data_IF_981077364254
#
_entry.id   IF_981077364254
#
_cell.length_a   1.000
_cell.length_b   1.000
_cell.length_c   1.000
_cell.angle_alpha   90.00
_cell.angle_beta   90.00
_cell.angle_gamma   90.00
#
_symmetry.space_group_name_H-M   'P 1'
#
loop_
_entity.id
_entity.type
_entity.pdbx_description
1 polymer ?
#
# COMPACT_ATOMS: atom_id res chain seq x y z
N UNK A 1 9.17 -2.36 12.20
CA UNK A 1 8.59 -1.55 10.82
C UNK A 1 8.46 -2.23 9.91
N UNK A 2 7.42 -1.69 9.25
CA UNK A 2 6.85 -2.69 8.23
C UNK A 2 7.18 -1.90 6.92
N UNK A 3 7.28 -2.69 5.89
CA UNK A 3 7.15 -2.12 4.31
C UNK A 3 6.63 -3.43 3.34
N UNK A 4 6.20 -2.84 2.58
CA UNK A 4 5.55 -3.52 1.31
C UNK A 4 6.30 -3.55 -0.12
N UNK A 5 6.87 -4.42 -0.45
CA UNK A 5 7.05 -4.58 -1.44
C UNK A 5 6.40 -5.26 -2.81
N UNK A 6 6.36 -5.02 -4.18
CA UNK A 6 5.73 -5.12 -4.81
C UNK A 6 6.92 -6.09 -6.09
N UNK A 7 7.00 -7.18 -6.39
CA UNK A 7 8.10 -7.60 -7.45
C UNK A 7 6.72 -8.07 -8.92
N UNK A 8 6.93 -7.62 -10.10
CA UNK A 8 6.50 -7.61 -11.30
C UNK A 8 6.69 -7.55 -12.13
N UNK A 9 6.16 -8.65 -12.88
CA UNK A 9 6.66 -8.90 -14.64
C UNK A 9 6.48 -7.79 -15.42
N UNK A 10 5.05 -6.82 -14.64
CA UNK A 10 4.39 -5.63 -15.79
C UNK A 10 4.07 -6.33 -16.39
N UNK A 11 3.03 -6.00 -17.98
CA UNK A 11 3.55 -7.04 -19.18
C UNK A 11 4.25 -7.60 -19.83
N UNK A 12 5.15 -8.07 -19.12
CA UNK A 12 5.81 -9.10 -19.45
C UNK A 12 5.29 -10.30 -19.98
N UNK A 13 6.15 -11.32 -21.09
CA UNK A 13 5.97 -12.47 -20.89
C UNK A 13 5.54 -13.53 -20.47
N UNK A 14 5.15 -15.19 -20.30
CA UNK A 14 5.01 -15.85 -19.00
C UNK A 14 6.91 -16.38 -18.39
N UNK A 15 7.73 -16.22 -19.22
CA UNK A 15 9.17 -15.85 -18.84
C UNK A 15 9.65 -14.82 -17.62
N UNK A 16 8.92 -13.66 -18.04
CA UNK A 16 9.09 -12.77 -17.13
C UNK A 16 8.14 -13.02 -14.94
N UNK A 17 7.29 -13.82 -15.92
CA UNK A 17 5.97 -14.20 -14.51
C UNK A 17 6.46 -15.01 -14.02
N UNK A 18 7.47 -16.10 -14.89
CA UNK A 18 8.11 -17.18 -13.82
C UNK A 18 9.54 -16.62 -13.36
N UNK A 19 10.24 -15.64 -13.46
CA UNK A 19 11.10 -14.96 -13.15
C UNK A 19 10.34 -14.58 -11.32
N UNK A 20 9.59 -13.86 -12.06
CA UNK A 20 8.78 -12.80 -10.53
C UNK A 20 8.73 -13.94 -9.21
N UNK A 21 7.87 -15.14 -9.68
CA UNK A 21 8.07 -16.12 -8.67
C UNK A 21 9.33 -16.92 -8.48
N UNK A 22 10.39 -16.71 -8.80
CA UNK A 22 11.54 -17.25 -8.44
C UNK A 22 12.10 -15.92 -7.55
N UNK A 23 12.90 -14.97 -8.34
CA UNK A 23 13.20 -14.05 -7.41
C UNK A 23 12.56 -13.90 -6.13
N UNK A 24 10.85 -13.56 -6.02
CA UNK A 24 10.35 -13.46 -5.18
C UNK A 24 10.75 -14.58 -3.52
N UNK A 25 11.00 -15.83 -4.25
CA UNK A 25 11.27 -16.95 -3.25
C UNK A 25 12.75 -16.53 -3.12
N UNK A 26 13.68 -16.28 -3.57
CA UNK A 26 15.39 -15.58 -3.25
C UNK A 26 15.25 -14.77 -2.54
N UNK A 27 14.05 -13.80 -2.66
CA UNK A 27 14.42 -12.51 -2.01
C UNK A 27 13.57 -12.88 -0.26
N UNK A 28 12.67 -13.39 -0.38
CA UNK A 28 12.20 -13.67 0.80
C UNK A 28 13.11 -15.01 1.64
N UNK A 29 13.85 -15.62 1.01
CA UNK A 29 15.32 -16.61 1.37
C UNK A 29 15.96 -15.42 2.12
N UNK A 30 16.28 -14.39 1.39
CA UNK A 30 17.32 -13.52 1.78
C UNK A 30 17.54 -12.83 2.89
N UNK A 31 15.73 -12.06 2.67
CA UNK A 31 15.18 -11.46 3.76
C UNK A 31 15.60 -12.02 5.25
N UNK A 32 14.99 -13.37 5.40
CA UNK A 32 15.09 -14.19 6.71
C UNK A 32 16.40 -14.31 6.70
N UNK A 33 17.02 -14.93 5.86
CA UNK A 33 18.75 -15.02 6.25
C UNK A 33 19.13 -13.52 7.25
N UNK A 34 18.63 -12.41 6.41
CA UNK A 34 19.39 -11.23 7.68
C UNK A 34 18.03 -11.00 8.68
N UNK A 35 17.53 -12.33 8.86
CA UNK A 35 16.17 -12.12 10.39
C UNK A 35 15.63 -10.80 9.94
N UNK A 36 14.99 -10.59 8.80
CA UNK A 36 14.36 -9.52 7.98
C UNK A 36 12.77 -10.68 8.18
N UNK A 37 11.60 -10.48 8.96
CA UNK A 37 10.28 -11.35 8.76
C UNK A 37 9.47 -10.84 7.13
N UNK A 38 9.98 -11.85 6.29
CA UNK A 38 9.41 -11.50 4.80
C UNK A 38 7.72 -12.55 4.41
N UNK A 39 6.61 -12.15 4.16
CA UNK A 39 5.84 -12.77 4.25
C UNK A 39 4.91 -12.31 2.91
N UNK A 40 4.30 -13.36 2.58
CA UNK A 40 3.53 -12.98 1.14
C UNK A 40 2.26 -12.65 1.70
N UNK A 41 1.59 -11.31 1.01
CA UNK A 41 0.39 -10.83 1.23
C UNK A 41 -0.17 -11.65 0.70
N UNK A 42 -1.96 -12.50 1.08
CA UNK A 42 -2.62 -12.86 -0.14
C UNK A 42 -3.09 -12.09 -0.91
N UNK A 43 -2.75 -12.55 -2.40
CA UNK A 43 -3.35 -12.14 -3.20
C UNK A 43 -4.88 -13.01 -3.87
N UNK A 44 -5.49 -11.85 -4.12
CA UNK A 44 -6.77 -11.79 -4.65
C UNK A 44 -6.93 -12.65 -5.76
N UNK A 45 -6.08 -13.41 -6.70
CA UNK A 45 -6.04 -13.62 -8.09
C UNK A 45 -4.81 -14.57 -8.03
N UNK A 46 -4.92 -15.78 -8.22
CA UNK A 46 -3.88 -16.80 -8.38
C UNK A 46 -2.88 -16.72 -9.80
N UNK A 47 -3.25 -15.51 -10.78
CA UNK A 47 -2.60 -15.64 -12.00
C UNK A 47 -2.00 -14.16 -12.15
N UNK A 48 -1.64 -13.39 -11.11
CA UNK A 48 -0.42 -12.34 -11.56
C UNK A 48 0.53 -11.87 -11.82
N UNK A 49 0.69 -11.09 -12.68
CA UNK A 49 1.91 -10.50 -13.11
C UNK A 49 2.61 -9.49 -11.91
N UNK A 50 2.26 -10.20 -10.66
CA UNK A 50 2.55 -9.16 -9.45
C UNK A 50 3.17 -10.38 -8.50
N UNK A 51 3.69 -9.90 -7.54
CA UNK A 51 3.70 -10.86 -6.32
C UNK A 51 4.29 -9.73 -5.08
N UNK A 52 3.16 -9.03 -3.84
CA UNK A 52 3.44 -8.44 -3.16
C UNK A 52 3.82 -9.74 -1.69
N UNK A 53 5.20 -8.62 -0.96
CA UNK A 53 5.82 -9.37 0.21
C UNK A 53 6.06 -7.91 1.74
N UNK A 54 5.34 -8.44 2.34
CA UNK A 54 5.71 -7.66 3.98
C UNK A 54 6.65 -8.10 4.70
N UNK A 55 7.56 -6.58 4.69
CA UNK A 55 8.44 -7.65 5.72
C UNK A 55 8.60 -6.61 6.70
N UNK A 56 8.74 -7.43 7.62
CA UNK A 56 9.00 -6.48 9.17
C UNK A 56 10.53 -6.86 9.89
N UNK A 57 10.40 -5.82 10.27
CA UNK A 57 12.06 -5.98 10.93
C UNK A 57 12.04 -4.78 12.14
N UNK A 58 12.83 -4.88 13.25
CA UNK A 58 12.87 -4.10 14.54
C UNK A 58 13.54 -3.16 13.92
N UNK A 59 14.83 -3.10 13.49
CA UNK A 59 16.14 -2.34 13.06
C UNK A 59 16.00 -1.49 11.80
N UNK A 60 15.18 -0.42 11.50
CA UNK A 60 14.92 0.34 10.37
C UNK A 60 16.23 0.61 9.31
N UNK A 61 17.35 -0.03 9.65
CA UNK A 61 18.17 1.05 9.11
C UNK A 61 18.79 -0.55 7.89
N UNK A 62 18.55 -1.28 8.94
CA UNK A 62 18.97 -3.19 8.42
C UNK A 62 17.45 -3.41 7.40
N UNK A 63 16.40 -3.03 7.61
CA UNK A 63 15.34 -2.96 6.32
C UNK A 63 15.42 -1.60 4.97
N UNK A 64 16.19 -0.71 5.46
CA UNK A 64 16.48 0.36 4.76
C UNK A 64 17.71 -0.73 3.61
N UNK A 65 18.62 -0.74 4.18
CA UNK A 65 20.08 -1.68 3.23
C UNK A 65 19.19 -2.55 2.65
N UNK A 66 18.60 -3.40 3.43
CA UNK A 66 18.52 -4.79 2.40
C UNK A 66 17.26 -4.02 1.14
N UNK A 67 15.83 -3.32 1.22
CA UNK A 67 15.45 -2.81 0.65
C UNK A 67 16.06 -2.16 -0.52
N UNK A 68 17.14 -1.23 -0.33
CA UNK A 68 17.98 -0.47 -1.60
C UNK A 68 18.67 -1.47 -2.08
N UNK A 69 19.04 -2.56 -1.76
CA UNK A 69 19.77 -3.44 -2.67
C UNK A 69 18.71 -4.23 -3.72
N UNK A 70 17.60 -4.30 -3.45
CA UNK A 70 16.80 -4.90 -4.60
C UNK A 70 16.08 -4.05 -5.25
N UNK A 71 15.48 -2.80 -4.58
CA UNK A 71 14.39 -1.89 -5.58
C UNK A 71 14.83 -1.12 -6.84
N UNK A 72 14.77 -1.45 -8.06
CA UNK A 72 14.85 -1.20 -9.24
C UNK A 72 14.28 -2.59 -10.25
N UNK A 73 15.38 -2.52 -11.51
CA UNK A 73 15.24 -3.44 -12.25
C UNK A 73 16.00 -4.63 -11.89
N UNK A 74 15.67 -5.98 -12.35
CA UNK A 74 16.45 -7.22 -11.85
C UNK A 74 16.40 -7.93 -13.32
N UNK A 75 17.77 -8.89 -14.14
CA UNK A 75 17.64 -8.48 -15.30
C UNK A 75 18.05 -10.46 -14.91
N UNK A 76 16.60 -11.19 -15.79
CA UNK A 76 17.37 -12.57 -15.17
C UNK A 76 17.50 -13.16 -17.56
N UNK A 77 18.63 -13.92 -16.84
CA UNK A 77 19.39 -14.18 -18.39
C UNK A 77 19.51 -15.73 -18.59
N UNK A 78 18.88 -15.64 -19.25
CA UNK A 78 18.17 -17.38 -19.19
C UNK A 78 17.51 -17.66 -20.74
N UNK A 79 17.78 -18.69 -21.66
CA UNK A 79 16.82 -19.25 -23.03
C UNK A 79 15.45 -19.18 -22.17
N UNK A 80 14.20 -18.84 -23.07
CA UNK A 80 13.11 -19.04 -22.60
C UNK A 80 13.12 -20.75 -22.45
N UNK A 81 12.25 -21.15 -21.36
CA UNK A 81 11.56 -22.16 -21.23
C UNK A 81 10.42 -22.80 -21.50
N UNK A 82 9.63 -21.53 -21.75
CA UNK A 82 8.19 -21.94 -22.13
C UNK A 82 8.39 -21.37 -24.10
N UNK A 83 9.35 -21.15 -24.64
CA UNK A 83 9.33 -21.15 -26.27
C UNK A 83 10.27 -21.72 -26.72
N UNK A 84 10.55 -22.83 -27.02
CA UNK A 84 11.79 -23.69 -27.12
C UNK A 84 12.08 -22.99 -28.43
N UNK A 85 13.50 -22.89 -29.25
CA UNK A 85 14.36 -22.41 -30.49
C UNK A 85 14.20 -20.52 -30.33
N UNK A 86 13.18 -20.33 -29.05
CA UNK A 86 13.14 -18.44 -29.39
C UNK A 86 15.02 -17.92 -28.98
N UNK A 87 15.05 -17.12 -29.58
CA UNK A 87 17.01 -16.53 -29.63
C UNK A 87 16.57 -15.63 -28.60
N UNK A 88 15.30 -15.15 -27.88
CA UNK A 88 15.72 -13.74 -26.62
C UNK A 88 16.44 -14.48 -25.56
N UNK A 89 17.18 -14.40 -24.40
CA UNK A 89 17.81 -14.26 -23.47
C UNK A 89 17.75 -13.62 -22.32
N UNK A 90 17.06 -12.21 -22.17
CA UNK A 90 17.18 -11.17 -21.40
C UNK A 90 15.02 -10.76 -20.99
N UNK A 91 15.11 -11.10 -19.78
CA UNK A 91 14.05 -10.87 -19.26
C UNK A 91 14.43 -9.70 -18.06
N UNK A 92 13.19 -8.76 -18.01
CA UNK A 92 13.52 -8.08 -16.88
C UNK A 92 11.97 -8.50 -16.29
N UNK A 93 11.99 -7.76 -15.19
CA UNK A 93 11.09 -7.53 -13.55
C UNK A 93 11.63 -6.24 -13.26
N UNK A 94 10.31 -5.70 -12.25
CA UNK A 94 10.97 -4.55 -11.63
C UNK A 94 10.54 -5.15 -9.99
N UNK A 95 10.87 -4.04 -8.99
CA UNK A 95 11.04 -4.58 -8.25
C UNK A 95 10.57 -3.49 -6.98
N UNK A 96 9.47 -3.04 -6.43
CA UNK A 96 9.34 -1.22 -6.63
C UNK A 96 8.49 -1.47 -4.63
N UNK A 97 8.99 -0.14 -3.39
CA UNK A 97 8.23 -0.60 -2.99
C UNK A 97 7.22 0.15 -2.93
N UNK A 98 5.59 -0.72 -2.17
CA UNK A 98 4.33 -0.03 -2.18
C UNK A 98 3.92 1.07 -0.84
N UNK A 99 3.58 2.10 -1.67
CA UNK A 99 3.29 2.46 -0.27
C UNK A 99 2.18 1.77 1.03
N UNK A 100 2.81 1.66 1.81
CA UNK A 100 1.97 1.60 3.23
C UNK A 100 0.49 2.30 3.79
N UNK A 101 -0.09 2.06 2.56
CA UNK A 101 -1.99 2.47 3.28
C UNK A 101 -2.56 1.88 4.37
N UNK A 102 -2.09 2.47 5.43
CA UNK A 102 -3.00 2.62 6.65
C UNK A 102 -4.47 2.66 6.28
N UNK A 103 -5.63 1.97 6.16
CA UNK A 103 -6.91 2.05 5.64
C UNK A 103 -7.31 2.77 7.56
N UNK A 104 -7.64 3.89 7.55
CA UNK A 104 -8.27 4.38 8.80
C UNK A 104 -9.54 3.62 9.17
N UNK A 105 -9.00 2.68 10.43
CA UNK A 105 -10.32 1.82 11.09
C UNK A 105 -11.45 2.38 11.27
N UNK A 106 -12.53 1.13 11.54
CA UNK A 106 -13.86 1.86 11.69
C UNK A 106 -14.00 2.37 12.94
N UNK A 107 -15.03 3.61 12.86
CA UNK A 107 -15.21 4.45 14.48
C UNK A 107 -15.89 3.66 15.19
N UNK A 108 -15.18 3.45 16.08
CA UNK A 108 -15.08 3.13 17.67
C UNK A 108 -15.83 4.19 18.16
N UNK A 109 -16.68 3.95 19.01
CA UNK A 109 -17.59 5.28 20.14
C UNK A 109 -16.44 5.80 21.26
N UNK A 110 -15.30 4.49 21.72
CA UNK A 110 -14.35 4.72 22.68
C UNK A 110 -13.94 6.60 21.77
N UNK A 111 -13.87 6.10 20.39
CA UNK A 111 -12.73 7.09 19.82
C UNK A 111 -13.57 8.61 19.45
N UNK A 112 -14.24 8.70 19.80
CA UNK A 112 -15.37 9.75 19.32
C UNK A 112 -15.44 10.67 20.41
N UNK A 113 -14.96 12.33 20.81
CA UNK A 113 -15.05 13.29 21.84
C UNK A 113 -16.43 14.14 21.02
N UNK A 114 -17.35 14.08 21.36
CA UNK A 114 -18.31 14.81 20.91
C UNK A 114 -18.39 16.17 21.87
N UNK A 115 -18.41 17.04 21.28
CA UNK A 115 -18.77 18.84 22.21
C UNK A 115 -20.01 19.39 21.28
N UNK A 116 -21.12 19.96 22.56
CA UNK A 116 -21.93 20.79 22.50
C UNK A 116 -21.34 22.13 22.05
N UNK A 117 -21.46 22.57 20.86
CA UNK A 117 -21.22 24.67 20.78
C UNK A 117 -22.13 24.99 20.39
N UNK A 118 -22.68 26.64 20.40
CA UNK A 118 -23.33 27.53 19.78
C UNK A 118 -23.27 27.57 18.30
N UNK A 119 -24.83 27.39 17.30
CA UNK A 119 -24.46 27.23 16.15
C UNK A 119 -24.30 28.67 15.75
N UNK A 120 -23.76 29.13 14.73
CA UNK A 120 -22.93 29.81 14.52
C UNK A 120 -23.82 30.51 12.83
N UNK A 121 -24.98 31.56 13.14
CA UNK A 121 -25.69 31.73 11.92
C UNK A 121 -26.67 32.87 12.31
N UNK A 122 -27.02 33.32 11.21
CA UNK A 122 -28.27 34.82 11.61
C UNK A 122 -29.20 34.26 11.90
N UNK A 123 -29.22 34.40 13.22
CA UNK A 123 -30.74 33.74 13.32
C UNK A 123 -31.12 34.27 14.73
N UNK A 124 -32.29 34.87 14.66
CA UNK A 124 -33.05 35.57 16.53
C UNK A 124 -32.69 34.40 17.50
N UNK A 125 -32.54 35.26 18.86
CA UNK A 125 -32.23 35.32 19.48
C UNK A 125 -32.73 33.51 20.40
N UNK A 126 -33.32 32.72 19.48
CA UNK A 126 -32.89 31.27 20.54
C UNK A 126 -31.85 30.93 19.52
N UNK A 127 -31.25 31.21 18.60
CA UNK A 127 -29.87 30.69 17.89
C UNK A 127 -28.85 30.86 18.52
N UNK A 128 -28.77 32.39 19.24
CA UNK A 128 -27.49 32.35 20.34
C UNK A 128 -27.44 31.96 21.65
N UNK A 129 -28.79 31.40 22.36
CA UNK A 129 -29.16 30.79 23.36
C UNK A 129 -28.82 29.23 23.56
N UNK A 130 -29.28 28.25 22.41
CA UNK A 130 -29.17 26.96 22.87
C UNK A 130 -28.16 26.48 22.02
N UNK A 131 -27.19 25.49 22.70
CA UNK A 131 -25.72 25.26 22.05
C UNK A 131 -26.58 23.63 21.10
N UNK A 132 -27.09 23.92 20.45
CA UNK A 132 -27.94 22.95 19.31
C UNK A 132 -26.79 21.98 18.21
N UNK A 133 -25.87 22.66 18.19
CA UNK A 133 -24.83 22.56 16.96
C UNK A 133 -23.84 21.33 17.95
N UNK A 134 -23.20 20.31 17.30
CA UNK A 134 -21.94 19.49 17.63
C UNK A 134 -21.05 18.68 16.90
N UNK A 135 -20.23 19.46 17.53
CA UNK A 135 -18.81 19.01 17.02
C UNK A 135 -18.56 17.46 17.34
N UNK A 136 -17.90 16.72 16.43
CA UNK A 136 -17.64 15.18 16.58
C UNK A 136 -15.89 15.30 16.25
N UNK A 137 -15.20 14.83 17.27
CA UNK A 137 -13.73 14.50 16.76
C UNK A 137 -13.10 12.83 17.15
N UNK A 138 -12.61 12.73 16.11
CA UNK A 138 -12.20 10.93 15.63
C UNK A 138 -10.86 11.25 16.66
N UNK A 139 -10.51 10.90 17.89
CA UNK A 139 -9.44 11.23 18.80
C UNK A 139 -7.70 10.55 17.85
N UNK A 140 -7.94 9.27 17.25
CA UNK A 140 -6.84 8.87 16.83
C UNK A 140 -6.21 10.01 15.31
N UNK A 141 -6.82 10.39 15.17
CA UNK A 141 -6.82 11.09 13.65
C UNK A 141 -6.75 11.90 13.71
N UNK A 142 -7.33 13.01 14.56
CA UNK A 142 -7.35 14.45 14.92
C UNK A 142 -8.79 14.82 13.75
N UNK A 143 -9.45 14.11 13.28
CA UNK A 143 -10.30 14.67 12.62
C UNK A 143 -11.76 15.09 12.80
N UNK A 144 -12.25 16.48 12.54
CA UNK A 144 -12.98 16.93 13.36
C UNK A 144 -14.37 17.31 11.81
N UNK A 145 -15.44 17.16 12.51
CA UNK A 145 -16.72 17.20 11.61
C UNK A 145 -17.84 18.32 12.69
N UNK A 146 -18.43 18.93 11.92
CA UNK A 146 -19.45 19.43 12.74
C UNK A 146 -21.23 19.59 12.03
N UNK A 147 -21.60 19.68 12.49
CA UNK A 147 -23.59 19.42 12.45
C UNK A 147 -24.31 20.26 13.20
N UNK A 148 -25.08 20.90 12.13
CA UNK A 148 -25.71 22.47 13.19
C UNK A 148 -27.55 22.48 12.68
N UNK A 149 -27.71 21.46 11.47
CA UNK A 149 -28.85 21.43 10.92
C UNK A 149 -29.78 21.15 11.12
N UNK A 150 -29.89 20.71 12.51
CA UNK A 150 -30.99 20.65 12.96
C UNK A 150 -31.22 21.58 14.45
N UNK A 151 -32.50 21.99 14.96
CA UNK A 151 -32.61 22.67 16.22
C UNK A 151 -32.70 21.44 17.33
N UNK A 152 -32.28 20.25 16.98
CA UNK A 152 -32.26 18.69 18.32
C UNK A 152 -30.46 18.70 18.30
N UNK A 153 -30.20 18.57 19.43
CA UNK A 153 -28.71 18.11 19.81
C UNK A 153 -28.28 17.19 19.07
N UNK A 154 -29.58 16.09 19.35
CA UNK A 154 -29.32 14.42 19.42
C UNK A 154 -29.33 13.94 17.97
N UNK A 155 -30.04 15.16 17.04
CA UNK A 155 -30.41 14.67 15.58
C UNK A 155 -28.54 15.42 14.29
N UNK A 156 -28.65 16.54 15.43
CA UNK A 156 -27.09 17.20 15.37
C UNK A 156 -25.65 15.75 15.64
N UNK A 157 -26.08 15.36 16.68
CA UNK A 157 -24.87 14.42 17.17
C UNK A 157 -25.07 13.14 16.06
N UNK A 158 -26.15 12.90 15.74
CA UNK A 158 -25.78 11.91 14.73
C UNK A 158 -25.84 12.04 13.43
N UNK A 159 -26.05 13.34 13.40
CA UNK A 159 -25.57 13.41 11.85
C UNK A 159 -23.92 14.00 11.76
N UNK A 160 -23.35 14.54 12.49
CA UNK A 160 -21.98 14.25 13.11
C UNK A 160 -21.48 13.43 13.13
N UNK A 161 -21.72 12.23 13.27
CA UNK A 161 -21.38 10.97 13.36
C UNK A 161 -21.43 10.35 11.91
N UNK A 162 -22.29 10.02 11.44
CA UNK A 162 -22.52 9.85 9.87
C UNK A 162 -21.65 10.92 9.12
N UNK A 163 -21.78 12.15 9.07
CA UNK A 163 -20.36 12.83 8.52
C UNK A 163 -19.43 12.58 8.59
N UNK A 164 -19.11 11.83 9.85
CA UNK A 164 -17.64 11.53 9.92
C UNK A 164 -16.88 10.37 9.06
N UNK A 165 -17.91 9.56 9.47
CA UNK A 165 -17.82 8.01 8.65
C UNK A 165 -18.03 8.08 7.17
N UNK A 166 -18.67 9.01 6.70
CA UNK A 166 -18.73 9.35 5.42
C UNK A 166 -17.37 10.05 4.54
N UNK A 167 -16.69 11.07 5.67
CA UNK A 167 -15.02 11.79 5.22
C UNK A 167 -14.30 11.03 5.95
N UNK A 168 -13.84 9.54 6.48
CA UNK A 168 -13.38 8.76 6.82
C UNK A 168 -13.34 7.49 5.22
N UNK A 169 -14.73 6.94 5.14
CA UNK A 169 -14.42 6.64 3.76
C UNK A 169 -14.02 6.81 2.80
N UNK A 170 -14.89 8.26 2.36
CA UNK A 170 -13.71 8.96 1.22
C UNK A 170 -12.32 9.17 1.15
N UNK A 171 -11.68 9.19 2.28
CA UNK A 171 -10.09 8.86 2.35
C UNK A 171 -9.30 7.73 2.39
N UNK A 172 -10.25 6.70 2.95
CA UNK A 172 -10.11 5.39 2.72
C UNK A 172 -9.97 4.86 1.23
N UNK A 173 -11.11 4.97 0.66
CA UNK A 173 -10.91 5.02 -0.94
C UNK A 173 -10.11 5.91 -1.43
N UNK A 174 -9.56 7.41 -1.67
CA UNK A 174 -8.76 8.09 -1.90
C UNK A 174 -7.63 7.46 -1.95
N UNK A 175 -7.21 6.60 -0.78
CA UNK A 175 -6.00 6.04 -0.56
C UNK A 175 -5.86 4.96 -1.22
N UNK A 176 -6.89 4.09 -1.11
CA UNK A 176 -7.12 3.38 -2.27
C UNK A 176 -6.56 3.18 -3.67
N UNK A 177 -7.11 4.50 -4.15
CA UNK A 177 -7.41 4.64 -5.28
C UNK A 177 -5.77 4.88 -5.63
N UNK A 178 -5.04 5.90 -4.91
CA UNK A 178 -3.92 5.94 -4.97
C UNK A 178 -2.94 4.95 -5.31
N UNK A 179 -3.09 3.50 -4.00
CA UNK A 179 -1.90 2.61 -4.07
C UNK A 179 -2.17 2.08 -5.38
N UNK A 180 -3.65 1.39 -5.91
CA UNK A 180 -4.14 1.14 -7.14
C UNK A 180 -3.23 1.90 -8.65
N UNK A 181 -3.50 3.26 -8.57
CA UNK A 181 -2.71 4.22 -9.38
C UNK A 181 -0.59 3.60 -9.19
N UNK A 182 -0.41 3.38 -7.94
CA UNK A 182 0.92 3.39 -8.05
C UNK A 182 1.21 2.02 -8.80
N UNK A 183 0.29 1.37 -8.05
CA UNK A 183 1.01 -0.57 -8.86
C UNK A 183 0.96 -0.04 -10.31
N UNK A 184 -0.18 0.12 -10.95
CA UNK A 184 -0.54 0.63 -12.40
C UNK A 184 0.79 0.75 -12.83
N UNK A 185 1.31 1.73 -12.57
CA UNK A 185 2.14 2.77 -12.44
C UNK A 185 3.63 1.99 -12.73
N UNK A 186 4.14 1.46 -11.58
CA UNK A 186 5.15 0.46 -11.09
C UNK A 186 4.90 -0.43 -12.62
N UNK A 187 3.80 -1.43 -12.85
CA UNK A 187 3.96 -2.32 -13.75
C UNK A 187 4.28 -1.75 -14.96
N UNK A 188 3.71 0.06 -15.67
CA UNK A 188 3.97 0.11 -16.94
C UNK A 188 5.97 0.72 -17.06
N UNK A 189 6.57 1.29 -15.83
CA UNK A 189 7.43 1.37 -15.56
C UNK A 189 9.30 0.73 -15.21
N UNK A 190 8.66 -0.20 -15.64
CA UNK A 190 9.81 -1.27 -15.70
C UNK A 190 10.91 -1.04 -17.08
N UNK A 191 11.94 -0.72 -16.07
CA UNK A 191 12.66 -0.12 -16.96
C UNK A 191 13.78 -1.65 -17.65
N UNK A 192 14.42 -1.52 -18.77
CA UNK A 192 14.91 -2.57 -19.78
C UNK A 192 16.08 -2.03 -19.81
N UNK A 193 17.06 -2.67 -18.22
CA UNK A 193 18.60 -1.78 -18.85
C UNK A 193 18.95 -1.55 -17.42
N UNK A 194 20.30 -1.06 -17.13
CA UNK A 194 20.68 -0.76 -15.79
C UNK A 194 20.36 -2.03 -15.12
N UNK A 195 20.42 -2.91 -14.68
CA UNK A 195 19.72 -3.80 -14.07
C UNK A 195 20.27 -3.42 -12.54
N UNK A 196 19.76 -3.74 -11.32
CA UNK A 196 20.11 -3.50 -10.14
C UNK A 196 20.91 -4.96 -9.29
N UNK A 197 20.36 -6.03 -9.92
CA UNK A 197 20.85 -7.15 -9.98
C UNK A 197 20.77 -8.05 -11.39
N UNK A 198 21.64 -8.93 -11.32
CA UNK A 198 21.55 -10.02 -12.88
C UNK A 198 21.34 -10.98 -12.28
N UNK A 199 20.97 -12.03 -12.40
CA UNK A 199 20.60 -13.85 -12.11
C UNK A 199 20.73 -14.45 -13.99
N UNK A 200 21.29 -15.77 -13.76
CA UNK A 200 21.37 -16.57 -14.89
C UNK A 200 21.05 -17.96 -14.76
N UNK A 201 20.84 -18.55 -15.67
CA UNK A 201 20.24 -19.68 -15.89
C UNK A 201 18.93 -20.14 -15.22
N UNK A 202 18.33 -21.65 -15.32
CA UNK A 202 17.30 -22.10 -14.50
C UNK A 202 17.57 -21.78 -13.07
N UNK A 203 18.63 -22.08 -12.59
CA UNK A 203 18.97 -22.26 -11.05
C UNK A 203 18.84 -20.87 -10.32
N UNK A 204 18.60 -19.90 -11.62
CA UNK A 204 18.97 -18.00 -10.90
C UNK A 204 20.22 -17.88 -9.60
N UNK A 205 21.47 -17.97 -10.57
CA UNK A 205 22.72 -17.91 -9.72
C UNK A 205 22.85 -16.59 -9.99
N UNK A 206 23.48 -15.62 -9.39
CA UNK A 206 23.10 -13.94 -8.91
C UNK A 206 24.62 -14.31 -9.62
N UNK A 207 24.66 -13.28 -10.81
CA UNK A 207 26.05 -12.97 -11.55
C UNK A 207 26.91 -11.59 -10.61
N UNK A 208 27.89 -12.56 -10.44
CA UNK A 208 28.81 -11.42 -9.41
C UNK A 208 28.76 -11.74 -7.64
N UNK A 209 27.61 -12.03 -7.29
CA UNK A 209 28.17 -13.22 -6.69
C UNK A 209 29.70 -13.81 -6.53
N UNK A 210 30.58 -13.96 -5.62
CA UNK A 210 31.67 -14.66 -5.34
C UNK A 210 31.18 -15.96 -4.78
#
# INVERSE_FOLDING_TARGET
MKKIIQITSGRGPAECTFAVTRIAAIFVKEANQQEITATYQEQTTCDSDSVFIELNCEDERKLLVFTQSWLGSIQWICTSPFRPKHKRKNWFIGIFQSDEAKEREALAESDLSYQAIRSSGAGGQHVNKVSSAVRVTHLPTGLQVTAMDSRSQHQNKKLARTRLEEKIAQINEATKEKREKNTWLNQMQIARGNPIKVFVGLDFKQKGSL
#
